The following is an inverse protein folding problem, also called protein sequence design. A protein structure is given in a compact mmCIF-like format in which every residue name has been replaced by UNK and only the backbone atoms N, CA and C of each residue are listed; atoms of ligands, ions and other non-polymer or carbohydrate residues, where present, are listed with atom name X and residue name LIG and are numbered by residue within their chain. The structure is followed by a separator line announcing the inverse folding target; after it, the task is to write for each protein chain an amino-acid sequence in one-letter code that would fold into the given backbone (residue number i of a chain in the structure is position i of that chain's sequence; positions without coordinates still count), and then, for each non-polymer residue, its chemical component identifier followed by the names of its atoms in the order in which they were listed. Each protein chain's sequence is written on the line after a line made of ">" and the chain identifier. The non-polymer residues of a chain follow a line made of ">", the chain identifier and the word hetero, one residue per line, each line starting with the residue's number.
data_IF_641405283129
#
_entry.id   IF_641405283129
#
_cell.length_a   1.000
_cell.length_b   1.000
_cell.length_c   1.000
_cell.angle_alpha   90.00
_cell.angle_beta   90.00
_cell.angle_gamma   90.00
#
_symmetry.space_group_name_H-M   'P 1'
#
loop_
_entity.id
_entity.type
_entity.pdbx_description
1 polymer ?
#
# COMPACT_ATOMS: atom_id res chain seq x y z
N UNK A 1 8.93 -31.12 0.17
CA UNK A 1 7.74 -31.43 -0.90
C UNK A 1 7.82 -30.46 -1.99
N UNK A 2 8.19 -30.60 -3.02
CA UNK A 2 8.70 -29.44 -4.09
C UNK A 2 6.98 -29.96 -4.70
N UNK A 3 5.97 -28.89 -4.96
CA UNK A 3 5.33 -28.65 -5.23
C UNK A 3 5.58 -28.44 -6.64
N UNK A 4 4.90 -29.39 -7.59
CA UNK A 4 5.22 -29.13 -9.18
C UNK A 4 4.91 -27.80 -9.82
N UNK A 5 4.70 -27.17 -10.84
CA UNK A 5 4.47 -26.45 -11.46
C UNK A 5 3.92 -25.95 -12.40
N UNK A 6 3.12 -27.56 -12.14
CA UNK A 6 2.45 -27.77 -13.75
C UNK A 6 0.82 -27.62 -12.93
N UNK A 7 0.29 -27.25 -12.13
CA UNK A 7 -0.89 -27.57 -11.30
C UNK A 7 -1.90 -25.91 -11.33
N UNK A 8 -1.08 -25.24 -11.83
CA UNK A 8 -2.28 -23.82 -12.58
C UNK A 8 -2.22 -23.31 -13.83
N UNK A 9 -3.40 -23.65 -14.16
CA UNK A 9 -3.73 -22.38 -15.48
C UNK A 9 -2.82 -21.79 -15.87
N UNK A 10 -2.65 -21.44 -17.18
CA UNK A 10 -1.90 -20.53 -17.35
C UNK A 10 -2.95 -19.42 -17.85
N UNK A 11 -2.58 -18.08 -17.52
CA UNK A 11 -3.48 -17.13 -17.44
C UNK A 11 -3.81 -16.12 -18.50
N UNK A 12 -4.40 -16.05 -19.29
CA UNK A 12 -4.39 -15.03 -20.61
C UNK A 12 -5.13 -13.53 -20.03
N UNK A 13 -4.43 -12.72 -20.39
CA UNK A 13 -4.38 -11.08 -20.04
C UNK A 13 -5.40 -10.55 -21.10
N UNK A 14 -6.38 -11.57 -22.43
CA UNK A 14 -6.89 -11.16 -23.24
C UNK A 14 -8.60 -11.49 -22.76
N UNK A 15 -9.10 -12.78 -22.17
CA UNK A 15 -9.89 -12.89 -21.72
C UNK A 15 -10.46 -13.18 -20.62
N UNK A 16 -11.62 -12.85 -20.09
CA UNK A 16 -12.52 -13.46 -18.94
C UNK A 16 -12.09 -14.51 -18.42
N UNK A 17 -11.97 -15.10 -17.85
CA UNK A 17 -11.56 -16.68 -17.28
C UNK A 17 -12.43 -16.81 -16.27
N UNK A 18 -13.14 -17.83 -16.14
CA UNK A 18 -14.13 -18.36 -15.28
C UNK A 18 -13.36 -19.42 -14.05
N UNK A 19 -12.55 -19.01 -13.09
CA UNK A 19 -11.95 -20.72 -12.31
C UNK A 19 -13.40 -21.45 -11.43
N UNK A 20 -13.84 -22.27 -11.30
CA UNK A 20 -14.80 -23.47 -10.87
C UNK A 20 -14.26 -24.04 -10.01
N UNK A 21 -14.67 -24.29 -8.70
CA UNK A 21 -14.33 -25.34 -7.46
C UNK A 21 -12.81 -25.14 -6.73
N UNK A 22 -12.60 -23.43 -6.68
CA UNK A 22 -11.88 -23.16 -5.86
C UNK A 22 -12.32 -22.91 -4.80
N UNK A 23 -11.75 -23.57 -3.81
CA UNK A 23 -11.85 -23.30 -1.74
C UNK A 23 -11.37 -22.01 -1.85
N UNK A 24 -12.15 -21.60 -0.73
CA UNK A 24 -11.94 -20.22 -0.20
C UNK A 24 -10.13 -20.55 0.40
N UNK A 25 -9.72 -21.72 1.06
CA UNK A 25 -8.07 -21.76 1.18
C UNK A 25 -7.30 -22.15 -0.19
N UNK A 26 -7.53 -22.60 -0.58
CA UNK A 26 -6.93 -22.43 -1.83
C UNK A 26 -6.95 -21.29 -3.46
N UNK A 27 -8.04 -20.36 -2.80
CA UNK A 27 -7.67 -19.11 -3.03
C UNK A 27 -6.65 -18.37 -3.81
N UNK A 28 -6.11 -18.33 -2.25
CA UNK A 28 -4.50 -17.12 -2.16
C UNK A 28 -3.43 -17.93 -3.14
N UNK A 29 -3.35 -18.82 -3.20
CA UNK A 29 -2.37 -19.71 -3.62
C UNK A 29 -2.30 -19.69 -5.14
N UNK A 30 -3.59 -19.10 -5.87
CA UNK A 30 -4.14 -19.64 -7.06
C UNK A 30 -3.85 -18.08 -7.48
N UNK A 31 -4.27 -17.03 -6.67
CA UNK A 31 -3.86 -15.72 -7.19
C UNK A 31 -2.90 -14.97 -7.09
N UNK A 32 -1.99 -15.48 -6.12
CA UNK A 32 -0.17 -15.73 -6.18
C UNK A 32 0.40 -16.30 -7.58
N UNK A 33 -0.39 -17.32 -7.56
CA UNK A 33 0.22 -18.04 -9.01
C UNK A 33 0.12 -17.10 -10.40
N UNK A 34 -1.23 -16.69 -10.23
CA UNK A 34 -1.48 -15.77 -11.41
C UNK A 34 -1.14 -14.60 -11.06
N UNK A 35 -0.68 -13.34 -10.25
CA UNK A 35 -0.01 -12.85 -9.72
C UNK A 35 1.66 -12.43 -10.41
N UNK A 36 2.06 -13.90 -10.31
CA UNK A 36 3.43 -14.16 -10.56
C UNK A 36 3.99 -14.87 -12.08
N UNK A 37 2.62 -15.01 -12.72
CA UNK A 37 2.25 -15.73 -13.89
C UNK A 37 2.57 -14.83 -14.97
N UNK A 38 1.93 -13.52 -15.19
CA UNK A 38 1.86 -12.59 -15.71
C UNK A 38 2.50 -11.39 -15.98
N UNK A 39 2.46 -10.44 -16.67
CA UNK A 39 3.38 -9.39 -17.30
C UNK A 39 3.54 -8.13 -16.02
N UNK A 40 4.59 -7.60 -15.51
CA UNK A 40 4.75 -6.75 -14.44
C UNK A 40 3.42 -6.21 -14.84
N UNK A 41 2.89 -5.70 -13.78
CA UNK A 41 1.92 -4.74 -14.23
C UNK A 41 0.93 -4.68 -12.37
N UNK A 42 0.02 -3.48 -12.12
CA UNK A 42 -0.72 -3.37 -11.09
C UNK A 42 -2.04 -4.30 -11.36
N UNK A 43 -1.93 -5.28 -10.19
CA UNK A 43 -3.08 -6.33 -10.61
C UNK A 43 -4.76 -5.98 -9.00
N UNK A 44 -5.10 -6.07 -9.62
CA UNK A 44 -6.62 -5.87 -8.63
C UNK A 44 -7.45 -7.11 -8.37
N UNK A 45 -7.51 -7.20 -6.90
CA UNK A 45 -8.40 -8.30 -6.65
C UNK A 45 -9.14 -8.07 -5.77
N UNK A 46 -10.43 -8.17 -6.22
CA UNK A 46 -11.72 -7.64 -6.15
C UNK A 46 -12.56 -8.58 -4.64
N UNK A 47 -13.32 -7.89 -3.31
CA UNK A 47 -13.77 -9.45 -2.77
C UNK A 47 -15.04 -8.44 -2.17
N UNK A 48 -15.48 -9.46 -1.47
CA UNK A 48 -16.91 -9.13 -1.17
C UNK A 48 -16.89 -7.47 0.15
N UNK A 49 -16.13 -7.95 1.03
CA UNK A 49 -15.66 -7.38 2.21
C UNK A 49 -14.39 -7.09 2.99
N UNK A 50 -14.17 -5.94 3.56
CA UNK A 50 -13.12 -5.56 4.61
C UNK A 50 -12.38 -7.23 4.73
N UNK A 51 -12.93 -7.52 5.36
CA UNK A 51 -12.52 -8.44 6.56
C UNK A 51 -11.75 -9.97 5.46
N UNK A 52 -12.93 -10.34 4.39
CA UNK A 52 -12.09 -10.96 2.95
C UNK A 52 -10.90 -10.24 2.62
N UNK A 53 -10.97 -8.77 2.13
CA UNK A 53 -9.87 -8.22 1.62
C UNK A 53 -8.48 -8.07 2.54
N UNK A 54 -9.09 -7.61 4.10
CA UNK A 54 -7.63 -8.40 4.68
C UNK A 54 -6.61 -9.38 4.79
N UNK A 55 -7.73 -10.84 5.35
CA UNK A 55 -7.19 -11.92 4.86
C UNK A 55 -6.58 -12.58 3.27
N UNK A 56 -7.03 -11.99 2.58
CA UNK A 56 -6.58 -12.39 1.19
C UNK A 56 -5.75 -11.78 1.25
N UNK A 57 -4.87 -10.52 1.46
CA UNK A 57 -3.85 -9.79 1.63
C UNK A 57 -2.91 -10.51 2.23
N UNK A 58 -3.29 -10.43 3.51
CA UNK A 58 -2.27 -11.15 4.75
C UNK A 58 -1.96 -12.71 4.39
N UNK A 59 -2.77 -13.52 3.62
CA UNK A 59 -2.70 -14.86 3.02
C UNK A 59 -1.62 -14.95 1.60
N UNK A 60 -1.82 -14.02 0.88
CA UNK A 60 -1.09 -13.39 -0.30
C UNK A 60 0.33 -13.03 -0.03
N UNK A 61 0.45 -12.80 0.70
CA UNK A 61 1.77 -11.87 1.65
C UNK A 61 2.53 -12.87 2.13
N UNK A 62 2.01 -14.03 2.67
CA UNK A 62 2.67 -15.31 3.22
C UNK A 62 3.09 -16.41 2.18
N UNK A 63 2.08 -16.43 1.04
CA UNK A 63 2.70 -16.99 0.11
C UNK A 63 3.85 -16.90 -0.87
N UNK A 64 3.37 -14.98 -0.62
CA UNK A 64 4.55 -14.72 -1.78
C UNK A 64 5.64 -14.64 -1.30
N UNK A 65 6.48 -14.48 0.36
CA UNK A 65 7.18 -14.30 0.99
C UNK A 65 7.95 -15.76 0.98
N UNK A 66 7.37 -16.80 0.66
CA UNK A 66 7.60 -18.53 0.31
C UNK A 66 8.19 -18.54 -0.71
N UNK A 67 7.90 -18.30 -1.77
CA UNK A 67 8.33 -17.91 -2.98
C UNK A 67 9.21 -17.10 -3.05
N UNK A 68 9.63 -16.41 -3.10
CA UNK A 68 10.90 -15.25 -2.77
C UNK A 68 12.13 -15.60 -3.24
N UNK A 69 12.66 -17.20 -3.09
CA UNK A 69 13.84 -17.62 -3.66
C UNK A 69 14.18 -17.79 -5.17
N UNK A 70 12.82 -17.49 -5.54
CA UNK A 70 12.76 -18.00 -7.20
C UNK A 70 12.30 -16.93 -7.81
N UNK A 71 11.39 -16.24 -7.46
CA UNK A 71 10.47 -15.08 -8.27
C UNK A 71 10.43 -13.64 -8.05
N UNK A 72 10.24 -13.20 -9.18
CA UNK A 72 10.45 -11.37 -8.44
C UNK A 72 9.85 -10.63 -7.35
N UNK A 73 10.05 -9.43 -6.91
CA UNK A 73 9.47 -9.09 -6.25
C UNK A 73 7.84 -8.60 -6.61
N UNK A 74 6.78 -9.01 -5.52
CA UNK A 74 5.77 -8.81 -5.48
C UNK A 74 5.50 -7.88 -4.07
N UNK A 75 4.92 -6.89 -4.38
CA UNK A 75 4.04 -6.09 -3.49
C UNK A 75 2.17 -6.03 -3.54
N UNK A 76 2.56 -6.29 -2.49
CA UNK A 76 0.65 -6.96 -1.60
C UNK A 76 0.17 -5.83 -1.31
N UNK A 77 -0.74 -5.16 -0.99
CA UNK A 77 -1.27 -4.09 -0.15
C UNK A 77 -3.08 -4.55 -0.31
N UNK A 78 -3.56 -4.20 0.75
CA UNK A 78 -5.02 -3.55 0.90
C UNK A 78 -5.01 -2.23 0.63
N UNK A 79 -6.47 -2.13 -0.04
CA UNK A 79 -6.77 -0.58 -0.11
C UNK A 79 -7.95 -0.63 0.70
N UNK A 80 -8.17 -0.34 2.19
CA UNK A 80 -9.27 0.16 2.81
C UNK A 80 -10.35 0.96 1.87
N UNK A 81 -11.70 0.74 2.30
CA UNK A 81 -12.81 1.47 2.31
C UNK A 81 -12.49 2.82 3.23
N UNK A 82 -12.33 3.88 3.54
CA UNK A 82 -12.62 4.99 4.01
C UNK A 82 -13.99 5.70 4.65
N UNK A 83 -14.73 4.84 6.33
CA UNK A 83 -15.70 5.01 6.51
C UNK A 83 -16.68 6.19 7.01
N UNK A 84 -17.36 6.51 6.14
CA UNK A 84 -18.20 7.77 5.98
C UNK A 84 -18.74 8.05 7.30
N UNK A 85 -18.76 7.41 8.17
CA UNK A 85 -19.26 7.79 9.53
C UNK A 85 -18.23 8.47 10.35
N UNK A 86 -19.00 9.38 10.47
CA UNK A 86 -18.12 10.58 11.62
C UNK A 86 -18.13 10.20 12.86
N UNK A 87 -17.99 9.46 13.34
CA UNK A 87 -18.39 9.14 14.78
C UNK A 87 -16.52 8.36 15.34
N UNK A 88 -15.78 7.85 13.96
CA UNK A 88 -14.54 7.73 14.66
C UNK A 88 -13.88 8.43 13.20
N UNK A 89 -13.12 9.13 14.00
CA UNK A 89 -12.09 10.04 13.11
C UNK A 89 -10.47 9.29 13.03
N UNK A 90 -10.48 8.84 14.06
CA UNK A 90 -9.07 8.02 14.26
C UNK A 90 -9.09 7.08 13.43
N UNK A 91 -9.68 6.00 13.00
CA UNK A 91 -10.01 5.07 11.97
C UNK A 91 -10.08 5.59 10.60
N UNK A 92 -10.51 6.48 10.18
CA UNK A 92 -10.60 7.56 9.20
C UNK A 92 -9.32 7.97 8.69
N UNK A 93 -8.86 7.91 9.66
CA UNK A 93 -7.47 9.13 9.46
C UNK A 93 -6.49 7.43 9.31
N UNK A 94 -6.44 7.25 10.09
CA UNK A 94 -5.66 5.56 9.39
C UNK A 94 -6.21 5.18 8.01
N UNK A 95 -7.42 4.88 7.42
CA UNK A 95 -7.89 4.12 6.22
C UNK A 95 -7.44 5.06 5.23
N UNK A 96 -7.39 6.63 5.60
CA UNK A 96 -7.04 7.79 4.52
C UNK A 96 -4.96 7.53 4.57
N UNK A 97 -4.48 7.44 5.63
CA UNK A 97 -3.20 7.16 5.53
C UNK A 97 -2.97 6.17 4.50
N UNK A 98 -3.35 5.14 5.02
CA UNK A 98 -3.57 3.57 4.69
C UNK A 98 -3.20 3.69 3.15
N UNK A 99 -4.71 4.34 2.67
CA UNK A 99 -4.85 4.40 1.28
C UNK A 99 -3.71 5.70 0.62
N UNK A 100 -3.35 6.48 0.84
CA UNK A 100 -2.55 7.62 0.69
C UNK A 100 -0.75 6.29 0.28
N UNK A 101 -0.67 5.28 1.22
CA UNK A 101 0.46 4.64 1.00
C UNK A 101 0.25 3.75 -0.32
N UNK A 102 -1.22 3.09 -0.37
CA UNK A 102 -0.72 2.65 -1.30
C UNK A 102 -1.00 3.11 -2.50
N UNK A 103 -1.61 4.14 -3.03
CA UNK A 103 -1.55 5.17 -3.90
C UNK A 103 -0.03 5.33 -4.29
N UNK A 104 0.85 5.78 -3.16
CA UNK A 104 2.13 6.00 -3.85
C UNK A 104 2.95 4.80 -4.12
N UNK A 105 2.64 3.66 -3.55
CA UNK A 105 3.13 2.55 -4.38
C UNK A 105 3.00 2.30 -5.52
N UNK A 106 1.54 2.41 -5.93
CA UNK A 106 1.38 2.15 -7.13
C UNK A 106 1.76 2.90 -7.80
N UNK A 107 1.92 4.61 -7.72
CA UNK A 107 2.89 5.58 -8.58
C UNK A 107 3.99 5.30 -9.09
N UNK A 108 4.78 5.13 -7.96
CA UNK A 108 6.29 4.65 -7.63
C UNK A 108 6.74 3.16 -8.57
N UNK A 109 5.77 2.36 -8.44
CA UNK A 109 6.13 0.93 -9.27
C UNK A 109 6.59 1.32 -10.21
N UNK A 110 8.23 1.08 -10.39
CA UNK A 110 8.50 0.99 -12.20
C UNK A 110 9.19 -0.14 -12.78
N UNK A 111 8.56 -0.68 -13.66
CA UNK A 111 8.67 -1.68 -14.40
C UNK A 111 8.81 -2.98 -14.58
N UNK A 112 9.65 -3.38 -13.17
CA UNK A 112 10.46 -4.45 -12.58
C UNK A 112 9.44 -4.88 -11.26
N UNK A 113 8.44 -4.30 -11.01
CA UNK A 113 7.63 -4.99 -9.64
C UNK A 113 6.12 -4.47 -10.07
N UNK A 114 5.54 -5.99 -9.81
CA UNK A 114 4.18 -6.81 -9.70
C UNK A 114 3.46 -5.83 -8.14
N UNK A 115 2.53 -5.21 -8.78
CA UNK A 115 1.64 -4.78 -7.43
C UNK A 115 0.18 -5.39 -7.53
N UNK A 116 -0.58 -6.16 -6.31
CA UNK A 116 -1.58 -6.40 -6.22
C UNK A 116 -2.04 -5.87 -5.34
N UNK A 117 -3.39 -5.35 -5.12
CA UNK A 117 -3.99 -4.48 -4.85
C UNK A 117 -5.33 -5.29 -4.60
N UNK A 118 -5.50 -5.67 -2.91
CA UNK A 118 -6.86 -6.35 -2.92
C UNK A 118 -7.75 -5.24 -2.07
N UNK A 119 -9.03 -5.14 -2.78
CA UNK A 119 -9.70 -3.96 -2.30
C UNK A 119 -11.06 -4.57 -2.49
N UNK A 120 -12.11 -3.54 -1.89
CA UNK A 120 -13.70 -4.00 -2.14
C UNK A 120 -14.46 -2.99 -2.63
N UNK A 121 -15.43 -3.33 -3.68
CA UNK A 121 -16.00 -2.67 -4.53
C UNK A 121 -16.01 -0.85 -4.14
N UNK A 122 -16.73 -0.85 -2.42
CA UNK A 122 -16.66 0.48 -1.80
C UNK A 122 -15.07 1.35 -1.96
N UNK A 123 -14.24 0.64 -1.50
CA UNK A 123 -12.62 1.03 -1.65
C UNK A 123 -12.91 1.75 -3.27
N UNK A 124 -12.79 1.01 -4.10
CA UNK A 124 -12.53 1.38 -5.04
C UNK A 124 -13.04 2.40 -5.98
N UNK A 125 -14.72 3.05 -5.61
CA UNK A 125 -15.29 3.49 -5.41
C UNK A 125 -14.91 4.95 -5.23
N UNK A 126 -14.21 4.71 -4.03
CA UNK A 126 -14.06 6.32 -3.39
C UNK A 126 -13.21 7.07 -4.34
N UNK A 127 -12.75 8.42 -4.61
CA UNK A 127 -12.28 9.40 -4.72
C UNK A 127 -11.01 8.97 -4.35
N UNK A 128 -9.89 9.29 -4.76
CA UNK A 128 -8.58 9.30 -4.52
C UNK A 128 -7.82 10.89 -5.44
N UNK A 129 -7.49 11.21 -4.49
CA UNK A 129 -6.23 12.29 -5.50
C UNK A 129 -5.62 11.90 -7.19
N UNK A 130 -5.52 12.90 -7.56
CA UNK A 130 -4.87 12.37 -8.51
C UNK A 130 -3.42 12.33 -8.63
N UNK A 131 -2.41 11.27 -9.47
CA UNK A 131 -0.95 11.35 -9.44
C UNK A 131 -0.06 12.89 -9.18
N UNK A 132 -0.55 13.97 -10.04
CA UNK A 132 0.50 15.27 -9.97
C UNK A 132 -0.02 16.06 -8.56
N UNK A 133 -1.50 15.89 -8.38
CA UNK A 133 -1.41 15.78 -6.55
C UNK A 133 -0.90 15.33 -5.75
N UNK A 134 -0.82 14.09 -5.69
CA UNK A 134 -0.19 13.00 -4.83
C UNK A 134 1.49 13.48 -4.65
N UNK A 135 1.71 13.71 -6.03
CA UNK A 135 3.20 13.84 -6.02
C UNK A 135 4.00 15.38 -5.40
N UNK A 136 2.79 16.30 -5.46
CA UNK A 136 3.23 17.77 -4.79
C UNK A 136 3.38 17.56 -3.42
N UNK A 137 2.72 16.53 -2.83
CA UNK A 137 1.95 16.64 -1.03
C UNK A 137 3.29 15.20 -0.97
N UNK A 138 4.38 15.64 -1.45
CA UNK A 138 5.08 14.57 -1.18
C UNK A 138 6.45 15.40 -0.49
N UNK A 139 7.34 14.82 0.78
CA UNK A 139 8.48 15.39 1.09
C UNK A 139 9.42 14.49 1.02
N UNK A 140 10.41 14.16 0.03
CA UNK A 140 11.69 13.15 -0.37
C UNK A 140 12.88 14.02 0.60
N UNK A 141 12.87 13.45 1.67
CA UNK A 141 14.49 13.06 2.35
C UNK A 141 15.43 12.04 1.73
N UNK A 142 16.18 12.35 1.67
CA UNK A 142 17.98 11.97 1.22
C UNK A 142 18.80 12.33 1.98
N UNK A 143 19.54 10.87 2.67
CA UNK A 143 20.83 11.00 3.31
C UNK A 143 22.21 11.55 2.61
N UNK A 144 22.37 12.88 3.07
CA UNK A 144 23.62 13.37 2.47
C UNK A 144 22.94 14.77 1.60
N UNK A 145 21.92 14.78 1.62
CA UNK A 145 21.27 15.88 0.65
C UNK A 145 20.79 16.94 1.78
N UNK A 146 21.23 18.09 1.51
CA UNK A 146 20.67 19.61 2.28
C UNK A 146 19.23 19.93 1.52
N UNK A 147 18.26 19.65 2.41
CA UNK A 147 17.00 19.98 2.41
C UNK A 147 16.71 21.80 2.58
N UNK A 148 17.51 21.95 3.75
CA UNK A 148 17.43 23.26 4.40
C UNK A 148 16.27 23.21 5.47
N UNK A 149 17.03 23.39 6.63
CA UNK A 149 16.19 23.56 7.63
C UNK A 149 14.68 24.48 8.12
N UNK A 150 14.63 25.45 7.68
CA UNK A 150 13.58 26.03 7.65
C UNK A 150 12.50 25.58 6.48
N UNK A 151 13.09 25.14 4.99
CA UNK A 151 12.34 25.11 3.94
C UNK A 151 11.18 23.38 4.47
N UNK A 152 12.29 22.57 5.36
CA UNK A 152 11.62 21.27 5.55
C UNK A 152 10.33 21.80 6.53
N UNK A 153 10.68 22.88 7.70
CA UNK A 153 9.53 23.12 8.63
C UNK A 153 8.45 23.82 8.06
N UNK A 154 8.69 24.89 6.92
CA UNK A 154 7.52 25.46 6.11
C UNK A 154 6.62 24.32 5.21
N UNK A 155 7.22 22.98 4.36
CA UNK A 155 6.90 22.01 4.43
C UNK A 155 6.27 21.73 4.44
N UNK A 156 6.42 21.37 6.07
CA UNK A 156 5.80 20.24 6.99
C UNK A 156 4.06 20.74 7.24
N UNK A 157 4.42 22.50 7.90
CA UNK A 157 3.38 22.91 8.08
C UNK A 157 2.61 23.55 7.13
N UNK A 158 2.75 23.87 5.47
CA UNK A 158 2.03 23.18 4.47
C UNK A 158 1.31 21.79 4.25
N UNK A 159 1.96 20.70 4.67
CA UNK A 159 1.68 19.40 4.75
C UNK A 159 0.31 19.10 5.68
N UNK A 160 0.32 20.08 6.68
CA UNK A 160 -0.83 20.20 7.79
C UNK A 160 -0.16 19.81 8.77
N UNK A 161 1.42 19.29 9.22
CA UNK A 161 1.52 18.46 9.84
C UNK A 161 1.84 19.80 11.47
N UNK A 162 0.72 18.29 12.40
CA UNK A 162 0.75 19.50 13.69
C UNK A 162 2.79 19.39 14.77
N UNK A 163 3.16 20.78 14.97
CA UNK A 163 4.01 20.82 15.89
C UNK A 163 3.74 20.69 17.06
N UNK A 164 4.34 19.90 17.56
CA UNK A 164 4.35 19.15 19.03
C UNK A 164 5.74 19.44 19.74
N UNK A 165 5.74 19.06 20.92
CA UNK A 165 6.56 19.04 21.86
C UNK A 165 7.76 17.93 21.86
N UNK A 166 6.82 16.72 21.11
CA UNK A 166 7.07 15.44 21.55
C UNK A 166 6.23 14.54 19.87
N UNK A 167 7.39 13.98 19.03
CA UNK A 167 6.12 13.56 18.17
C UNK A 167 5.90 11.72 18.70
N UNK A 168 4.39 11.87 18.62
CA UNK A 168 4.18 10.48 19.28
C UNK A 168 2.69 10.00 18.42
N UNK A 169 2.58 10.70 17.66
CA UNK A 169 1.84 10.02 16.50
C UNK A 169 1.67 10.70 15.43
N UNK A 170 1.59 9.64 13.82
CA UNK A 170 1.46 9.89 12.85
C UNK A 170 0.87 11.51 12.47
N UNK A 171 1.37 12.30 11.46
CA UNK A 171 1.27 13.82 11.04
C UNK A 171 1.31 14.93 12.14
N UNK A 172 2.40 14.31 13.32
CA UNK A 172 3.50 15.44 13.74
C UNK A 172 4.63 15.31 13.64
N UNK A 173 5.15 16.19 13.90
CA UNK A 173 6.83 16.71 14.16
C UNK A 173 6.98 17.79 15.24
N UNK A 174 8.76 16.89 15.63
CA UNK A 174 8.86 18.03 16.77
C UNK A 174 10.24 18.93 16.68
N UNK A 175 10.80 20.23 17.38
CA UNK A 175 11.81 20.88 16.90
C UNK A 175 12.43 20.82 17.73
N UNK A 176 13.52 20.44 18.03
CA UNK A 176 14.48 20.28 18.88
C UNK A 176 16.02 20.77 18.83
N UNK A 177 16.49 22.20 18.63
CA UNK A 177 17.30 22.89 18.23
C UNK A 177 17.61 22.62 16.87
N UNK A 178 18.73 21.72 16.50
CA UNK A 178 18.98 21.78 15.00
C UNK A 178 18.28 20.45 15.03
N UNK A 179 17.67 19.63 15.41
CA UNK A 179 16.83 18.39 15.05
C UNK A 179 15.29 18.71 14.75
N UNK A 180 15.28 18.13 13.79
CA UNK A 180 13.85 17.65 13.71
C UNK A 180 13.24 16.31 13.80
N UNK A 181 12.32 15.62 14.08
CA UNK A 181 11.44 14.47 15.10
C UNK A 181 10.20 14.57 13.34
N UNK A 182 10.15 13.94 12.94
CA UNK A 182 8.60 13.77 12.06
C UNK A 182 8.53 12.52 11.82
N UNK A 183 6.93 12.29 12.39
CA UNK A 183 6.12 10.75 12.18
C UNK A 183 5.13 10.90 10.90
N UNK A 184 5.92 10.16 9.99
CA UNK A 184 4.67 10.45 8.43
C UNK A 184 3.63 9.76 8.71
N UNK A 185 2.32 10.08 7.89
CA UNK A 185 1.58 9.73 8.20
C UNK A 185 1.13 8.39 7.78
N UNK A 186 2.46 7.47 6.48
CA UNK A 186 2.55 6.05 6.03
C UNK A 186 3.46 5.58 6.66
N UNK A 187 4.11 6.20 7.98
CA UNK A 187 5.00 5.29 8.59
C UNK A 187 4.78 4.41 10.05
N UNK A 188 5.58 3.62 10.39
CA UNK A 188 4.91 2.65 11.73
C UNK A 188 5.75 3.42 12.76
N UNK A 189 7.21 4.65 12.16
CA UNK A 189 7.25 5.30 13.57
C UNK A 189 7.96 6.55 13.23
N UNK A 190 7.94 7.83 14.10
CA UNK A 190 8.88 8.97 13.88
C UNK A 190 10.57 8.63 12.56
N UNK A 191 11.01 9.53 12.34
CA UNK A 191 12.31 9.37 12.18
C UNK A 191 13.22 10.51 12.64
N UNK A 192 14.12 11.17 12.56
CA UNK A 192 14.96 12.07 12.99
C UNK A 192 16.28 12.50 11.74
#
# INVERSE_FOLDING_TARGET
>A
MTVSSGLLPAFSTATVERLIGVSSEALSPVLEGWATGSEKSVKIVIVSDERLAEKTAADLGFFNRRARENRGHLSIHQLPAIATDIEDLEAQFDAGSEQIAVLDEIRSAKGDASVVIVATIEALAQSAPDPKTLAALQIELKVGTDYGFDGLLKDLERLDYDHEGLCEAPGQFAKRGGLIDVYPITADKPYR
#
